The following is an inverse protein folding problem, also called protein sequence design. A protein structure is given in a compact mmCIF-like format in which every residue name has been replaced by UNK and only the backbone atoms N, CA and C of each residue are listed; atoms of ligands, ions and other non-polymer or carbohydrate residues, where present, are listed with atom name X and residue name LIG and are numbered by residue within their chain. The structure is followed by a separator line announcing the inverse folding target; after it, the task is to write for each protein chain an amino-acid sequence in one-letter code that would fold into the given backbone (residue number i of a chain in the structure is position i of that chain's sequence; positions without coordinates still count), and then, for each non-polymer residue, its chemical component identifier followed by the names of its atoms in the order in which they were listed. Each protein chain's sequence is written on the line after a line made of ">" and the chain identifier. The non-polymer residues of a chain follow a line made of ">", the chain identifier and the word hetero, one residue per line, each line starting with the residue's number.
data_IF_332684930303
#
_entry.id   IF_332684930303
#
_cell.length_a   1.000
_cell.length_b   1.000
_cell.length_c   1.000
_cell.angle_alpha   90.00
_cell.angle_beta   90.00
_cell.angle_gamma   90.00
#
_symmetry.space_group_name_H-M   'P 1'
#
loop_
_entity.id
_entity.type
_entity.pdbx_description
1 polymer ?
#
# COMPACT_ATOMS: atom_id res chain seq x y z
N UNK A 1 12.98 5.94 8.19
CA UNK A 1 12.65 4.95 7.20
C UNK A 1 11.17 4.55 7.30
N UNK A 2 10.13 4.73 6.07
CA UNK A 2 8.89 5.01 6.20
C UNK A 2 8.98 3.49 5.55
N UNK A 3 8.45 2.59 6.44
CA UNK A 3 7.84 1.12 5.94
C UNK A 3 6.29 1.45 5.33
N UNK A 4 6.54 1.42 4.05
CA UNK A 4 5.74 1.62 2.85
C UNK A 4 4.67 0.53 2.31
N UNK A 5 3.95 -0.29 3.05
CA UNK A 5 3.00 -0.67 2.66
C UNK A 5 1.61 -1.33 3.19
N UNK A 6 1.33 -0.38 4.83
CA UNK A 6 0.25 -1.02 5.27
C UNK A 6 0.11 0.35 6.29
N UNK A 7 -1.16 0.76 5.84
CA UNK A 7 -1.25 1.99 6.77
C UNK A 7 -2.78 2.04 7.51
N UNK A 8 -3.39 2.28 8.76
CA UNK A 8 -4.66 2.21 8.93
C UNK A 8 -5.51 3.69 8.36
N UNK A 9 -6.52 3.72 8.80
CA UNK A 9 -7.19 5.32 7.61
C UNK A 9 -6.73 6.34 9.26
N UNK A 10 -6.24 5.90 10.13
CA UNK A 10 -6.21 7.16 11.48
C UNK A 10 -4.10 7.35 10.89
N UNK A 11 -4.05 6.42 10.34
CA UNK A 11 -2.61 7.05 10.38
C UNK A 11 -2.42 7.87 8.85
N UNK A 12 -3.42 7.39 8.13
CA UNK A 12 -3.54 8.26 6.93
C UNK A 12 -3.77 9.75 7.23
N UNK A 13 -5.28 9.74 8.12
CA UNK A 13 -5.45 11.20 8.54
C UNK A 13 -4.23 11.75 9.62
N UNK A 14 -3.43 11.50 9.83
CA UNK A 14 -2.07 12.10 10.95
C UNK A 14 -1.24 12.23 9.93
N UNK A 15 -0.83 11.24 9.05
CA UNK A 15 0.02 11.74 7.94
C UNK A 15 -0.28 12.86 7.00
N UNK A 16 -1.46 13.14 6.58
CA UNK A 16 -1.81 14.28 5.96
C UNK A 16 -1.93 15.71 7.32
N UNK A 17 -2.56 15.66 8.41
CA UNK A 17 -2.11 16.46 9.21
C UNK A 17 -0.55 16.98 9.70
N UNK A 18 0.10 15.90 9.50
CA UNK A 18 1.65 16.52 9.84
C UNK A 18 2.12 16.90 8.09
N UNK A 19 1.82 16.05 7.03
CA UNK A 19 1.82 17.30 5.86
C UNK A 19 1.79 18.61 5.69
N UNK A 20 0.27 18.67 6.16
CA UNK A 20 -0.33 20.45 6.57
C UNK A 20 0.63 21.18 7.39
N UNK A 21 0.85 20.71 8.61
CA UNK A 21 2.07 21.04 9.18
C UNK A 21 3.40 21.38 9.03
N UNK A 22 3.88 20.94 8.52
CA UNK A 22 5.73 20.66 7.49
C UNK A 22 5.62 21.32 6.70
N UNK A 23 4.83 21.63 5.88
CA UNK A 23 4.74 22.45 4.37
C UNK A 23 4.36 24.06 4.72
N UNK A 24 3.71 23.94 6.29
CA UNK A 24 3.02 25.41 6.47
C UNK A 24 4.16 26.22 7.15
N UNK A 25 4.80 25.61 7.66
CA UNK A 25 6.46 26.35 8.31
C UNK A 25 7.30 26.63 7.27
N UNK A 26 6.98 26.26 5.98
CA UNK A 26 8.13 26.74 4.81
C UNK A 26 7.05 27.15 3.84
N UNK A 27 6.40 28.83 3.85
CA UNK A 27 5.65 29.14 3.04
C UNK A 27 6.34 29.40 1.95
N UNK A 28 6.94 28.43 1.09
CA UNK A 28 7.12 29.19 -0.37
C UNK A 28 6.02 29.81 -1.02
N UNK A 29 6.35 30.91 -1.92
CA UNK A 29 4.95 31.31 -2.87
C UNK A 29 4.57 30.45 -4.12
N UNK A 30 4.82 29.27 -3.75
CA UNK A 30 4.27 28.45 -4.87
C UNK A 30 3.10 28.02 -4.45
N UNK A 31 1.88 28.11 -5.46
CA UNK A 31 0.67 27.74 -6.09
C UNK A 31 0.57 26.36 -5.48
N UNK A 32 1.31 25.69 -5.58
CA UNK A 32 1.26 24.04 -5.66
C UNK A 32 1.40 23.58 -4.57
N UNK A 33 2.36 24.34 -3.73
CA UNK A 33 2.64 23.97 -2.05
C UNK A 33 1.32 24.42 -1.56
N UNK A 34 0.71 25.94 -1.63
CA UNK A 34 -0.65 25.96 -1.23
C UNK A 34 -1.74 24.72 -1.05
N UNK A 35 -1.99 24.82 -2.53
CA UNK A 35 -2.49 23.77 -2.69
C UNK A 35 -2.65 22.61 -2.12
N UNK A 36 -1.54 21.86 -2.30
CA UNK A 36 -1.02 20.51 -1.39
C UNK A 36 -1.01 20.75 0.36
N UNK A 37 -1.03 21.90 0.86
CA UNK A 37 -1.53 22.44 1.71
C UNK A 37 -3.10 22.19 2.14
N UNK A 38 -3.21 23.02 1.53
CA UNK A 38 -5.05 22.85 1.82
C UNK A 38 -5.61 21.79 1.36
N UNK A 39 -5.33 20.80 0.18
CA UNK A 39 -5.72 19.67 0.17
C UNK A 39 -5.55 18.53 1.27
N UNK A 40 -4.62 18.52 2.41
CA UNK A 40 -3.92 18.19 2.89
C UNK A 40 -4.53 17.99 4.22
N UNK A 41 -5.63 19.63 4.62
CA UNK A 41 -6.36 19.84 5.50
C UNK A 41 -7.48 19.48 5.40
N UNK A 42 -8.05 19.12 3.99
CA UNK A 42 -9.20 19.20 3.60
C UNK A 42 -9.26 17.88 4.12
N UNK A 43 -8.48 16.67 3.44
CA UNK A 43 -8.26 15.64 3.61
C UNK A 43 -8.63 14.87 4.95
N UNK A 44 -7.64 15.47 5.97
CA UNK A 44 -7.66 15.70 7.36
C UNK A 44 -8.61 15.74 8.24
N UNK A 45 -9.88 16.37 7.46
CA UNK A 45 -11.16 17.51 8.40
C UNK A 45 -12.18 16.18 7.46
N UNK A 46 -12.23 15.66 6.44
CA UNK A 46 -13.37 14.73 5.40
C UNK A 46 -13.61 13.69 6.28
N UNK A 47 -14.89 13.24 6.36
CA UNK A 47 -15.80 12.44 6.66
C UNK A 47 -14.96 10.90 6.33
N UNK A 48 -15.04 9.99 7.54
CA UNK A 48 -14.16 8.91 7.48
C UNK A 48 -14.41 7.97 6.16
N UNK A 49 -16.21 8.38 5.69
CA UNK A 49 -16.32 7.12 4.30
C UNK A 49 -15.62 7.83 3.53
N UNK A 50 -15.44 9.16 3.05
CA UNK A 50 -15.51 9.89 2.07
C UNK A 50 -13.97 9.56 1.83
N UNK A 51 -13.13 9.71 2.94
CA UNK A 51 -12.17 9.51 3.20
C UNK A 51 -11.61 8.09 2.83
N UNK A 52 -11.94 7.15 3.49
CA UNK A 52 -12.06 5.36 2.82
C UNK A 52 -12.17 5.57 1.26
N UNK A 53 -13.52 5.71 0.83
CA UNK A 53 -13.59 5.93 -0.52
C UNK A 53 -12.12 5.91 -1.54
N UNK A 54 -11.79 7.16 -1.23
CA UNK A 54 -10.58 8.03 -1.97
C UNK A 54 -9.06 6.99 -2.01
N UNK A 55 -9.26 6.63 -0.60
CA UNK A 55 -8.25 5.56 -0.09
C UNK A 55 -8.11 4.63 -0.44
N UNK A 56 -9.83 3.50 -0.56
CA UNK A 56 -9.66 2.48 -1.42
C UNK A 56 -9.70 2.60 -3.22
N UNK A 57 -9.19 4.31 -3.81
CA UNK A 57 -9.34 4.06 -5.16
C UNK A 57 -7.47 3.44 -5.49
N UNK A 58 -6.74 3.80 -4.63
CA UNK A 58 -5.94 3.91 -4.42
C UNK A 58 -4.90 2.61 -3.73
N UNK A 59 -5.50 2.11 -2.83
CA UNK A 59 -5.04 0.90 -2.10
C UNK A 59 -6.06 0.19 -1.66
N UNK A 60 -6.15 -1.09 -1.02
CA UNK A 60 -6.96 -2.18 -0.89
C UNK A 60 -6.82 -2.21 0.75
N UNK A 61 -8.16 -2.48 1.10
CA UNK A 61 -8.44 -2.90 2.87
C UNK A 61 -7.90 -3.99 2.85
N UNK A 62 -7.61 -4.29 3.85
CA UNK A 62 -7.18 -5.66 4.17
C UNK A 62 -7.07 -5.77 5.94
N UNK A 63 -8.25 -6.47 6.47
CA UNK A 63 -8.44 -6.44 7.29
C UNK A 63 -8.45 -5.46 8.43
N UNK A 64 -9.16 -4.08 7.63
CA UNK A 64 -8.59 -2.32 8.58
C UNK A 64 -7.34 -1.83 7.69
N UNK A 65 -6.84 -2.62 7.83
CA UNK A 65 -5.01 -1.91 7.11
C UNK A 65 -5.55 -1.82 5.76
N UNK A 66 -5.02 -0.65 4.68
CA UNK A 66 -4.95 -0.53 3.71
C UNK A 66 -3.58 -0.73 2.80
N UNK A 67 -3.51 -1.42 2.26
CA UNK A 67 -2.07 -2.23 1.01
C UNK A 67 -2.32 -1.62 0.11
N UNK A 68 -1.42 -0.54 -0.02
CA UNK A 68 -1.12 0.18 -1.72
C UNK A 68 -1.02 -0.73 -2.99
N UNK A 69 -1.92 -0.49 -4.28
CA UNK A 69 -2.66 -1.34 -5.39
C UNK A 69 -1.35 -1.10 -5.64
N UNK A 70 -0.62 -1.87 -6.36
CA UNK A 70 0.04 -1.96 -7.55
C UNK A 70 -0.46 -0.78 -8.81
N UNK A 71 0.29 -0.09 -8.94
CA UNK A 71 0.13 1.39 -10.17
C UNK A 71 0.37 1.08 -11.22
N UNK A 72 1.00 -0.61 -11.59
CA UNK A 72 1.34 -0.51 -13.19
C UNK A 72 2.37 0.23 -13.20
N UNK A 73 2.93 0.87 -13.02
CA UNK A 73 3.68 1.79 -13.56
C UNK A 73 4.96 2.06 -12.76
N UNK A 74 6.12 1.60 -13.41
CA UNK A 74 7.40 1.50 -12.76
C UNK A 74 8.21 2.49 -12.36
N UNK A 75 8.05 3.95 -12.84
CA UNK A 75 8.48 4.97 -12.36
C UNK A 75 7.56 5.81 -11.22
N UNK A 76 6.79 5.48 -10.59
CA UNK A 76 5.85 6.01 -9.32
C UNK A 76 5.29 5.06 -8.43
N UNK A 77 5.60 3.48 -9.23
CA UNK A 77 5.65 2.58 -8.13
C UNK A 77 6.40 2.53 -6.88
N UNK A 78 6.37 2.85 -5.40
CA UNK A 78 7.47 2.36 -4.60
C UNK A 78 7.75 1.25 -4.53
N UNK A 79 7.81 0.07 -4.84
CA UNK A 79 8.20 -1.25 -5.15
C UNK A 79 8.85 -1.40 -6.31
N UNK A 80 9.89 -0.04 -7.08
CA UNK A 80 10.53 -0.34 -7.80
C UNK A 80 11.58 -1.23 -7.90
N UNK A 81 12.40 -1.38 -6.95
CA UNK A 81 13.71 -2.13 -5.81
C UNK A 81 13.71 -3.55 -6.28
N UNK A 82 12.71 -4.21 -7.23
CA UNK A 82 12.81 -5.80 -7.53
C UNK A 82 13.56 -5.78 -9.37
N UNK A 83 14.14 -6.59 -8.98
CA UNK A 83 15.03 -7.31 -10.83
C UNK A 83 14.24 -7.95 -11.35
N UNK A 84 12.74 -8.35 -11.21
CA UNK A 84 11.40 -8.75 -11.94
C UNK A 84 10.40 -8.31 -11.41
N UNK A 85 10.50 -6.84 -12.12
CA UNK A 85 8.55 -6.32 -11.33
C UNK A 85 7.71 -7.16 -11.60
N UNK A 86 7.51 -7.45 -12.80
CA UNK A 86 6.29 -7.67 -12.97
C UNK A 86 6.11 -8.95 -12.70
N UNK A 87 6.53 -9.93 -12.16
CA UNK A 87 6.60 -11.29 -11.51
C UNK A 87 6.41 -10.82 -9.53
N UNK A 88 7.58 -9.82 -9.45
CA UNK A 88 7.07 -9.36 -7.74
C UNK A 88 5.88 -9.04 -7.87
N UNK A 89 5.36 -7.96 -8.58
CA UNK A 89 3.46 -7.34 -8.81
C UNK A 89 2.69 -8.22 -8.44
N UNK A 90 2.75 -9.65 -9.47
CA UNK A 90 1.83 -10.95 -9.64
C UNK A 90 1.89 -11.36 -8.44
N UNK A 91 2.99 -11.93 -7.48
CA UNK A 91 3.29 -12.70 -6.10
C UNK A 91 2.39 -11.65 -5.32
N UNK A 92 2.99 -10.42 -5.18
CA UNK A 92 2.38 -9.69 -4.02
C UNK A 92 0.63 -9.50 -3.90
N UNK A 93 0.23 -9.85 -5.02
CA UNK A 93 -1.34 -9.43 -5.32
C UNK A 93 -2.16 -11.11 -4.91
N UNK A 94 -1.00 -11.91 -5.50
CA UNK A 94 -1.80 -13.47 -4.61
C UNK A 94 -1.53 -13.46 -3.34
N UNK A 95 -0.39 -12.95 -2.37
CA UNK A 95 -0.74 -12.76 -1.21
C UNK A 95 -1.58 -11.84 -0.58
N UNK A 96 -1.88 -11.00 -1.02
CA UNK A 96 -2.96 -9.85 -0.55
C UNK A 96 -4.26 -10.52 -0.50
N UNK A 97 -4.94 -10.87 -2.07
CA UNK A 97 -5.99 -11.77 -2.13
C UNK A 97 -6.27 -13.15 -1.25
N UNK A 98 -5.12 -13.77 -1.20
CA UNK A 98 -5.37 -14.96 -0.06
C UNK A 98 -5.68 -14.29 1.35
N UNK A 99 -4.61 -13.31 1.89
CA UNK A 99 -5.43 -12.35 3.19
C UNK A 99 -6.76 -12.19 3.52
N UNK A 100 -7.15 -11.11 1.96
CA UNK A 100 -8.39 -11.19 1.74
C UNK A 100 -9.18 -11.94 2.08
N UNK A 101 -9.10 -13.18 1.46
CA UNK A 101 -9.94 -14.55 2.20
C UNK A 101 -10.34 -14.57 2.73
N UNK A 102 -9.01 -14.97 4.47
CA UNK A 102 -9.09 -15.01 5.23
C UNK A 102 -9.91 -14.25 6.37
N UNK A 103 -10.03 -14.72 8.04
CA UNK A 103 -10.29 -14.14 8.60
C UNK A 103 -9.44 -13.27 9.18
N UNK A 104 -9.19 -12.11 9.88
CA UNK A 104 -8.49 -11.08 10.53
C UNK A 104 -7.78 -12.21 11.26
N UNK A 105 -6.17 -11.34 11.00
CA UNK A 105 -5.23 -12.34 11.87
C UNK A 105 -4.97 -13.79 11.59
N UNK A 106 -5.74 -14.41 10.64
CA UNK A 106 -5.27 -16.30 10.39
C UNK A 106 -3.45 -15.71 9.13
N UNK A 107 -2.66 -16.76 9.38
CA UNK A 107 -1.68 -17.14 9.24
C UNK A 107 -1.84 -17.42 7.56
N UNK A 108 -0.99 -17.17 7.01
CA UNK A 108 -0.92 -17.61 5.52
C UNK A 108 0.76 -18.54 5.52
N UNK A 109 0.94 -19.85 5.48
CA UNK A 109 1.89 -20.35 5.21
C UNK A 109 2.50 -20.72 3.59
N UNK A 110 3.75 -20.57 3.67
CA UNK A 110 4.45 -20.93 2.47
C UNK A 110 3.81 -21.30 1.64
N UNK A 111 3.54 -22.68 2.08
CA UNK A 111 2.68 -23.84 0.92
C UNK A 111 1.33 -22.81 0.42
N UNK A 112 0.69 -22.77 1.06
CA UNK A 112 -0.75 -22.07 0.61
C UNK A 112 0.08 -20.64 -0.71
N UNK A 113 0.04 -19.99 -0.38
CA UNK A 113 1.14 -19.00 -1.41
C UNK A 113 2.09 -19.58 -2.29
N UNK A 114 2.47 -20.41 -3.02
CA UNK A 114 3.01 -21.16 -3.83
C UNK A 114 1.62 -22.24 -4.54
N UNK A 115 0.99 -22.81 -3.76
CA UNK A 115 -0.29 -23.44 -4.30
C UNK A 115 -0.81 -22.15 -4.89
N UNK A 116 -1.69 -21.32 -4.16
CA UNK A 116 -2.00 -20.21 -5.23
C UNK A 116 -1.39 -19.11 -6.39
N UNK A 117 0.18 -19.35 -6.27
CA UNK A 117 0.67 -18.58 -7.47
C UNK A 117 0.61 -19.62 -8.76
N UNK A 118 0.37 -21.10 -8.25
CA UNK A 118 0.59 -21.91 -9.34
C UNK A 118 -0.68 -21.94 -9.89
N UNK A 119 -1.70 -21.95 -9.23
CA UNK A 119 -2.94 -21.75 -9.82
C UNK A 119 -3.58 -20.58 -10.69
N UNK A 120 -2.55 -19.10 -10.24
CA UNK A 120 -2.87 -18.10 -10.66
C UNK A 120 -2.08 -17.48 -11.80
N UNK A 121 -0.83 -17.72 -11.49
CA UNK A 121 0.14 -16.96 -12.12
C UNK A 121 0.98 -18.35 -13.12
N UNK A 122 0.49 -19.80 -12.76
CA UNK A 122 0.83 -20.93 -13.87
C UNK A 122 2.64 -21.08 -13.54
N UNK A 123 3.01 -20.72 -12.25
CA UNK A 123 4.35 -20.34 -11.68
C UNK A 123 4.55 -20.80 -10.72
N UNK A 124 6.01 -21.40 -10.63
CA UNK A 124 6.51 -22.16 -9.23
C UNK A 124 7.00 -21.02 -9.03
N UNK A 125 6.96 -20.49 -7.52
CA UNK A 125 7.44 -19.10 -6.71
C UNK A 125 8.99 -19.99 -6.05
N UNK A 126 9.99 -19.20 -6.80
CA UNK A 126 11.21 -19.24 -5.86
C UNK A 126 11.37 -18.98 -4.46
N UNK A 127 12.15 -19.46 -3.64
CA UNK A 127 12.04 -18.66 -2.42
C UNK A 127 12.71 -17.43 -1.94
N UNK A 128 13.61 -17.10 -3.16
CA UNK A 128 14.02 -15.39 -3.14
C UNK A 128 12.81 -14.61 -3.21
N UNK A 129 12.15 -15.17 -4.55
CA UNK A 129 11.05 -14.12 -4.34
C UNK A 129 9.80 -14.13 -3.44
N UNK A 130 9.65 -15.19 -2.54
CA UNK A 130 9.11 -15.31 -1.54
C UNK A 130 9.64 -14.47 -0.32
N UNK A 131 10.60 -14.39 -0.27
CA UNK A 131 11.11 -13.60 0.93
C UNK A 131 11.18 -11.94 0.35
N UNK A 132 11.35 -11.82 -0.88
CA UNK A 132 11.17 -10.57 -1.35
C UNK A 132 9.71 -9.94 -0.58
N UNK A 133 8.65 -10.94 -1.16
CA UNK A 133 7.15 -10.78 -1.16
C UNK A 133 7.04 -10.74 0.62
N UNK A 134 7.53 -11.21 1.52
CA UNK A 134 7.04 -11.46 2.96
C UNK A 134 7.96 -10.49 3.27
N UNK A 135 8.93 -9.51 2.76
CA UNK A 135 9.35 -8.41 3.90
C UNK A 135 8.59 -7.13 3.54
N UNK A 136 7.37 -7.37 2.28
CA UNK A 136 6.33 -6.07 2.23
C UNK A 136 5.29 -6.35 2.70
N UNK A 137 4.84 -7.61 3.36
CA UNK A 137 3.57 -7.98 3.59
C UNK A 137 3.49 -8.00 5.41
N UNK A 138 4.75 -8.48 6.24
CA UNK A 138 4.70 -8.87 7.64
C UNK A 138 5.84 -8.09 8.23
N UNK A 139 6.12 -6.77 7.69
CA UNK A 139 6.55 -5.57 8.50
C UNK A 139 5.67 -4.57 7.98
#
# INVERSE_FOLDING_TARGET
>A
MADLCSCSLNSVVHGLRELAISKSFRPRDDSKIKALISAAKSGASAPASELQSIVSQIAMNVHGVYVLKSTGNPAIDPLRLFEDLDTFFKCRNVVIDLFRGKEPNAKINKQEIRIAAQTRLKKDISDSEYNQVGKIIYY
#
